data_IF_065274049806
#
_entry.id   IF_065274049806
#
_cell.length_a   1.000
_cell.length_b   1.000
_cell.length_c   1.000
_cell.angle_alpha   90.00
_cell.angle_beta   90.00
_cell.angle_gamma   90.00
#
_symmetry.space_group_name_H-M   'P 1'
#
loop_
_entity.id
_entity.type
_entity.pdbx_description
1 polymer ?
#
# COMPACT_ATOMS: atom_id res chain seq x y z
N UNK A 1 -20.22 5.09 -6.19
CA UNK A 1 -20.11 5.48 -7.54
C UNK A 1 -18.57 6.18 -7.25
N UNK A 2 -17.30 6.03 -8.02
CA UNK A 2 -16.16 6.21 -8.31
C UNK A 2 -16.33 8.01 -9.10
N UNK A 3 -17.05 7.83 -10.17
CA UNK A 3 -17.11 9.00 -11.43
C UNK A 3 -18.11 10.08 -10.92
N UNK A 4 -17.06 10.71 -10.25
CA UNK A 4 -18.28 12.40 -9.71
C UNK A 4 -18.72 12.57 -10.69
N UNK A 5 -18.56 13.02 -12.10
CA UNK A 5 -19.41 13.68 -13.10
C UNK A 5 -20.28 12.55 -13.92
N UNK A 6 -20.51 11.59 -13.22
CA UNK A 6 -21.15 10.18 -13.97
C UNK A 6 -22.29 10.33 -14.60
N UNK A 7 -23.56 11.24 -14.46
CA UNK A 7 -24.67 12.17 -15.01
C UNK A 7 -23.96 12.57 -16.31
N UNK A 8 -22.99 13.37 -16.16
CA UNK A 8 -22.60 14.46 -17.27
C UNK A 8 -22.46 13.55 -18.31
N UNK A 9 -21.37 12.56 -18.04
CA UNK A 9 -20.80 11.58 -18.98
C UNK A 9 -21.79 10.78 -19.51
N UNK A 10 -22.80 10.31 -19.11
CA UNK A 10 -23.87 9.60 -19.67
C UNK A 10 -25.17 10.06 -20.41
N UNK A 11 -24.89 11.20 -21.01
CA UNK A 11 -26.29 11.55 -21.63
C UNK A 11 -26.56 10.74 -22.98
N UNK A 12 -26.39 9.77 -23.45
CA UNK A 12 -26.48 8.90 -24.73
C UNK A 12 -25.82 7.35 -23.85
N UNK A 13 -26.51 6.23 -24.56
CA UNK A 13 -26.39 5.11 -24.09
C UNK A 13 -25.39 4.64 -24.15
N UNK A 14 -24.78 4.37 -25.48
CA UNK A 14 -23.00 4.00 -25.66
C UNK A 14 -22.21 4.79 -24.12
N UNK A 15 -22.33 6.27 -24.32
CA UNK A 15 -21.38 6.85 -23.63
C UNK A 15 -21.75 6.19 -21.74
N UNK A 16 -22.91 5.93 -21.40
CA UNK A 16 -23.52 5.38 -20.24
C UNK A 16 -22.94 3.48 -20.22
N UNK A 17 -22.79 2.88 -21.14
CA UNK A 17 -22.23 1.93 -21.38
C UNK A 17 -20.81 2.08 -21.04
N UNK A 18 -20.25 3.37 -21.54
CA UNK A 18 -18.92 3.02 -21.32
C UNK A 18 -18.06 4.04 -20.22
N UNK A 19 -18.60 4.16 -19.76
CA UNK A 19 -18.86 4.42 -18.31
C UNK A 19 -18.95 3.90 -16.93
N UNK A 20 -20.20 2.69 -17.74
CA UNK A 20 -20.63 1.97 -16.84
C UNK A 20 -19.10 0.71 -16.47
N UNK A 21 -18.60 0.55 -17.63
CA UNK A 21 -17.48 -0.65 -17.97
C UNK A 21 -16.29 -0.07 -16.98
N UNK A 22 -16.11 1.30 -16.87
CA UNK A 22 -14.96 2.49 -16.70
C UNK A 22 -15.20 1.92 -15.08
N UNK A 23 -15.88 2.54 -14.44
CA UNK A 23 -16.83 2.46 -13.32
C UNK A 23 -16.66 1.26 -12.08
N UNK A 24 -17.39 -0.17 -12.98
CA UNK A 24 -16.99 -1.48 -12.76
C UNK A 24 -15.59 -2.15 -12.62
N UNK A 25 -14.48 -1.68 -13.37
CA UNK A 25 -13.67 -1.76 -14.00
C UNK A 25 -12.44 -0.99 -12.44
N UNK A 26 -12.73 -0.07 -12.39
CA UNK A 26 -11.72 0.78 -11.43
C UNK A 26 -12.48 0.31 -10.05
N UNK A 27 -13.70 0.08 -10.14
CA UNK A 27 -14.47 -0.76 -8.35
C UNK A 27 -13.83 -1.62 -7.94
N UNK A 28 -13.06 -2.91 -8.90
CA UNK A 28 -12.62 -4.49 -8.73
C UNK A 28 -11.81 -3.88 -8.13
N UNK A 29 -10.50 -2.78 -8.76
CA UNK A 29 -9.13 -2.76 -8.59
C UNK A 29 -9.21 -2.27 -7.03
N UNK A 30 -10.26 -1.80 -6.54
CA UNK A 30 -10.00 -0.95 -5.51
C UNK A 30 -9.39 -2.32 -4.33
N UNK A 31 -8.07 -1.77 -3.32
CA UNK A 31 -8.09 -2.39 -2.49
C UNK A 31 -8.76 -3.35 -1.39
N UNK A 32 -10.45 -2.44 -1.02
CA UNK A 32 -11.62 -2.80 -0.18
C UNK A 32 -12.09 -4.06 -0.96
N UNK A 33 -11.72 -4.74 -2.20
CA UNK A 33 -12.38 -5.33 -3.25
C UNK A 33 -11.56 -6.38 -3.55
N UNK A 34 -9.92 -6.41 -3.42
CA UNK A 34 -9.20 -7.42 -3.75
C UNK A 34 -8.52 -7.30 -2.54
N UNK A 35 -8.11 -7.16 -1.66
CA UNK A 35 -6.96 -7.58 -0.46
C UNK A 35 -8.34 -8.66 0.73
N UNK A 36 -9.84 -8.23 0.69
CA UNK A 36 -10.48 -9.13 1.62
C UNK A 36 -10.31 -10.78 1.10
N UNK A 37 -10.30 -11.12 -0.36
CA UNK A 37 -10.03 -11.79 -0.84
C UNK A 37 -8.69 -13.07 -0.38
N UNK A 38 -7.82 -12.27 -0.42
CA UNK A 38 -6.45 -12.79 0.34
C UNK A 38 -6.44 -13.13 1.56
N UNK A 39 -6.97 -11.82 2.10
CA UNK A 39 -6.28 -11.34 4.08
C UNK A 39 -7.89 -12.04 4.92
N UNK A 40 -7.32 -12.58 5.57
CA UNK A 40 -8.27 -12.68 6.68
C UNK A 40 -8.73 -12.56 7.95
N UNK A 41 -9.10 -12.39 9.08
CA UNK A 41 -8.59 -11.71 10.54
C UNK A 41 -7.34 -12.85 10.98
N UNK A 42 -7.24 -13.67 10.82
CA UNK A 42 -5.80 -14.76 11.13
C UNK A 42 -5.40 -15.45 10.12
N UNK A 43 -5.73 -15.25 8.80
CA UNK A 43 -4.37 -15.68 7.78
C UNK A 43 -4.52 -15.54 6.63
N UNK A 44 -3.99 -15.46 6.07
CA UNK A 44 -3.20 -14.91 4.30
C UNK A 44 -3.40 -16.03 3.74
N UNK A 45 -4.30 -16.11 2.40
CA UNK A 45 -4.28 -17.08 1.51
C UNK A 45 -3.95 -17.00 0.16
N UNK A 46 -3.06 -17.56 -0.23
CA UNK A 46 -2.40 -17.08 -1.62
C UNK A 46 -2.00 -18.57 -1.96
N UNK A 47 -2.45 -18.32 -3.47
CA UNK A 47 -1.95 -19.79 -4.28
C UNK A 47 -1.97 -21.00 -3.48
N UNK A 48 -3.52 -21.02 -3.29
CA UNK A 48 -3.64 -22.22 -2.21
C UNK A 48 -2.86 -22.55 -0.94
N UNK A 49 -2.27 -21.41 -0.77
CA UNK A 49 -0.84 -21.89 0.39
C UNK A 49 -1.82 -21.02 1.32
N UNK A 50 -2.05 -21.73 2.91
CA UNK A 50 -3.04 -20.50 3.94
C UNK A 50 -1.45 -20.31 4.74
N UNK A 51 -1.31 -19.39 5.38
CA UNK A 51 -0.58 -18.59 6.42
C UNK A 51 -1.30 -18.41 7.49
N UNK A 52 -0.90 -18.97 8.40
CA UNK A 52 -1.94 -18.80 9.97
C UNK A 52 -1.07 -17.54 10.35
N UNK A 53 -1.95 -16.22 10.41
CA UNK A 53 -0.67 -15.30 11.37
C UNK A 53 -0.64 -15.76 13.29
N UNK A 54 -1.56 -16.65 13.59
CA UNK A 54 -1.79 -16.47 15.28
C UNK A 54 -0.31 -17.77 15.31
N UNK A 55 0.62 -18.42 14.46
CA UNK A 55 1.79 -18.67 14.69
C UNK A 55 2.44 -17.50 14.92
N UNK A 56 2.52 -16.58 14.93
CA UNK A 56 3.36 -15.85 14.73
C UNK A 56 3.28 -14.44 16.12
N UNK A 57 4.30 -13.81 16.71
CA UNK A 57 4.60 -12.86 17.96
C UNK A 57 3.75 -11.66 17.76
N UNK A 58 4.03 -11.56 16.60
CA UNK A 58 3.55 -9.85 15.93
C UNK A 58 3.14 -9.70 14.28
N UNK A 59 2.57 -9.19 14.06
CA UNK A 59 2.54 -9.12 12.82
C UNK A 59 2.08 -8.00 12.53
N UNK A 60 3.45 -7.62 11.50
CA UNK A 60 4.00 -5.86 11.04
C UNK A 60 3.52 -5.90 9.39
N UNK A 61 3.46 -4.49 9.29
CA UNK A 61 3.04 -4.15 8.29
C UNK A 61 4.22 -3.16 7.24
N UNK A 62 4.31 -3.57 6.05
CA UNK A 62 4.74 -2.64 5.60
C UNK A 62 4.52 -1.99 3.77
N UNK A 63 3.96 -0.97 4.20
CA UNK A 63 2.92 -0.79 2.57
C UNK A 63 3.93 0.97 2.10
N UNK A 64 4.30 0.29 0.55
CA UNK A 64 4.63 1.92 0.05
C UNK A 64 4.40 1.67 -1.51
N UNK A 65 3.84 3.12 -1.78
CA UNK A 65 3.53 3.28 -3.47
C UNK A 65 2.21 4.12 -3.35
N UNK A 66 1.53 4.45 -4.37
CA UNK A 66 0.20 5.22 -4.50
C UNK A 66 -1.36 4.68 -4.22
N UNK A 67 -1.28 3.99 -3.90
CA UNK A 67 -2.03 2.88 -3.18
C UNK A 67 -1.76 2.35 -1.78
N UNK A 68 -0.65 3.02 -0.63
CA UNK A 68 0.05 2.29 -0.07
C UNK A 68 -0.94 2.31 1.21
N UNK A 69 -1.64 3.99 1.45
CA UNK A 69 -2.33 4.49 2.16
C UNK A 69 -3.71 3.33 2.70
N UNK A 70 -4.50 3.19 1.31
CA UNK A 70 -5.92 2.57 1.09
C UNK A 70 -5.65 0.92 1.44
N UNK A 71 -4.44 0.50 0.78
CA UNK A 71 -4.11 -0.80 1.42
C UNK A 71 -3.62 -0.91 2.62
N UNK A 72 -2.78 -0.12 3.65
CA UNK A 72 -2.65 -0.38 4.13
C UNK A 72 -3.97 -0.58 5.60
N UNK A 73 -4.87 0.65 5.55
CA UNK A 73 -6.22 0.96 6.26
C UNK A 73 -7.04 -0.25 6.02
N UNK A 74 -6.97 -0.96 4.67
CA UNK A 74 -8.25 -2.54 4.53
C UNK A 74 -7.38 -3.57 5.90
N UNK A 75 -5.95 -3.60 5.30
CA UNK A 75 -5.29 -4.97 5.99
C UNK A 75 -5.63 -4.21 7.50
N UNK A 76 -5.23 -3.49 8.00
CA UNK A 76 -5.56 -2.91 9.58
C UNK A 76 -7.24 -3.43 10.22
N UNK A 77 -7.81 -3.03 9.05
CA UNK A 77 -8.95 -3.07 9.38
C UNK A 77 -9.30 -4.70 9.95
N UNK A 78 -9.28 -5.66 9.24
CA UNK A 78 -9.14 -6.75 8.90
C UNK A 78 -8.44 -7.87 9.71
N UNK A 79 -7.15 -7.57 10.19
CA UNK A 79 -6.30 -7.94 10.60
C UNK A 79 -5.16 -7.72 11.87
N UNK A 80 -5.18 -8.41 13.12
CA UNK A 80 -4.54 -7.61 13.76
C UNK A 80 -3.28 -7.06 13.88
N UNK A 81 -2.68 -5.53 13.22
CA UNK A 81 -1.23 -4.93 13.20
C UNK A 81 -0.65 -4.68 14.13
N UNK A 82 0.19 -4.97 14.75
CA UNK A 82 1.09 -4.93 15.69
C UNK A 82 2.12 -3.58 15.94
N UNK A 83 2.21 -3.42 14.03
CA UNK A 83 3.81 -1.80 13.80
C UNK A 83 3.60 -2.04 12.63
N UNK A 84 4.47 -0.78 12.12
CA UNK A 84 4.97 -1.26 11.05
C UNK A 84 4.91 0.08 9.74
N UNK A 85 5.52 0.26 8.91
CA UNK A 85 5.96 1.72 8.02
C UNK A 85 4.96 1.81 7.12
N UNK A 86 3.94 2.82 6.62
CA UNK A 86 3.51 3.11 5.31
C UNK A 86 4.40 4.10 4.65
N UNK A 87 4.53 4.24 3.58
CA UNK A 87 5.04 5.25 2.80
C UNK A 87 4.12 5.68 1.40
N UNK A 88 3.76 7.23 1.16
CA UNK A 88 2.93 7.73 0.77
C UNK A 88 3.23 9.16 -0.03
N UNK A 89 2.83 9.22 -0.93
CA UNK A 89 3.18 10.66 -1.46
C UNK A 89 2.91 12.14 -1.00
N UNK A 90 3.63 12.78 -0.65
CA UNK A 90 3.58 14.35 -0.61
C UNK A 90 2.34 14.77 -1.06
N UNK A 91 1.34 15.46 0.44
CA UNK A 91 0.74 16.19 0.26
C UNK A 91 -1.15 15.36 0.39
N UNK A 92 -0.47 14.18 0.11
CA UNK A 92 -2.14 12.87 0.50
C UNK A 92 -1.97 13.30 2.22
N UNK A 93 -3.37 13.00 2.21
CA UNK A 93 -4.16 12.98 3.87
C UNK A 93 -4.26 11.29 4.30
N UNK A 94 -3.25 11.14 5.05
CA UNK A 94 -3.45 9.48 5.51
C UNK A 94 -4.98 9.31 5.64
N UNK A 95 -4.87 7.86 5.46
CA UNK A 95 -6.45 7.12 5.97
C UNK A 95 -6.02 6.65 7.03
N UNK A 96 -4.74 6.07 7.38
CA UNK A 96 -4.61 5.13 8.27
C UNK A 96 -4.58 5.69 10.01
N UNK A 97 -5.27 4.72 10.85
CA UNK A 97 -5.42 5.72 12.10
C UNK A 97 -4.88 5.27 13.36
N UNK A 98 -4.22 3.74 12.80
CA UNK A 98 -3.29 3.00 13.86
C UNK A 98 -2.04 3.71 14.02
N UNK A 99 -1.92 4.19 15.04
CA UNK A 99 -0.93 4.59 15.73
C UNK A 99 0.24 4.08 16.25
N UNK A 100 0.84 2.76 16.37
CA UNK A 100 1.64 1.98 15.27
C UNK A 100 2.11 1.54 14.39
N UNK A 101 1.74 2.11 13.24
CA UNK A 101 1.94 2.48 11.42
C UNK A 101 2.82 3.97 11.66
N UNK A 102 3.81 3.94 11.52
CA UNK A 102 4.73 5.25 10.97
C UNK A 102 4.42 5.78 9.69
N UNK A 103 3.94 6.63 9.82
CA UNK A 103 3.37 7.24 8.16
C UNK A 103 4.63 7.93 7.57
N UNK A 104 5.34 7.76 6.81
CA UNK A 104 6.09 8.81 6.14
C UNK A 104 5.54 9.39 5.04
N UNK A 105 5.80 10.46 4.62
CA UNK A 105 5.58 11.26 3.26
C UNK A 105 6.55 11.49 2.27
N UNK A 106 6.75 10.88 0.78
CA UNK A 106 7.59 10.84 -0.10
C UNK A 106 7.54 11.43 -1.17
N UNK A 107 8.50 11.65 -2.21
CA UNK A 107 8.67 12.04 -3.79
C UNK A 107 7.86 11.19 -4.55
N UNK A 108 7.12 11.72 -5.42
CA UNK A 108 6.46 11.28 -6.51
C UNK A 108 6.33 12.34 -7.33
N UNK A 109 6.38 12.35 -8.88
CA UNK A 109 6.95 10.78 -9.67
C UNK A 109 9.22 10.91 -9.16
N UNK A 110 9.26 11.61 -9.23
CA UNK A 110 10.83 11.36 -8.58
C UNK A 110 11.27 11.39 -6.98
N UNK A 111 12.39 10.46 -6.99
CA UNK A 111 12.56 10.22 -5.36
C UNK A 111 13.10 11.76 -4.54
N UNK A 112 13.26 11.39 -4.06
CA UNK A 112 13.36 12.75 -2.52
C UNK A 112 14.38 12.15 -1.47
N UNK A 113 14.42 13.24 -0.83
CA UNK A 113 15.55 12.81 0.57
C UNK A 113 14.62 12.45 1.63
N UNK A 114 13.18 12.59 1.05
CA UNK A 114 11.90 11.72 2.20
C UNK A 114 11.82 10.26 1.97
N UNK A 115 11.81 9.96 0.51
CA UNK A 115 12.06 9.04 -0.38
C UNK A 115 13.21 8.03 0.26
N UNK A 116 14.47 8.40 0.65
CA UNK A 116 16.05 7.95 1.15
C UNK A 116 15.58 7.78 2.36
N UNK A 117 15.27 8.56 3.28
CA UNK A 117 14.81 8.22 4.78
C UNK A 117 14.08 7.24 4.85
N UNK A 118 12.54 7.07 4.40
CA UNK A 118 11.79 5.98 4.03
C UNK A 118 12.10 4.87 3.92
N UNK A 119 13.38 4.73 3.02
CA UNK A 119 13.68 3.63 2.48
C UNK A 119 14.80 2.73 3.89
N UNK A 120 15.45 3.73 4.52
CA UNK A 120 16.51 3.37 5.94
C UNK A 120 15.45 2.47 6.71
N UNK A 121 14.48 3.73 6.77
CA UNK A 121 13.76 3.18 8.43
C UNK A 121 13.24 2.09 7.79
N UNK A 122 12.50 1.39 6.62
CA UNK A 122 11.86 0.57 6.23
C UNK A 122 13.14 -0.78 6.13
N UNK A 123 14.33 -0.15 5.75
CA UNK A 123 15.50 -1.15 5.95
C UNK A 123 16.13 -1.82 7.11
N UNK A 124 15.90 -0.65 7.99
CA UNK A 124 16.27 -0.80 9.54
C UNK A 124 15.07 -1.38 10.37
N UNK A 125 13.42 -1.18 10.30
CA UNK A 125 12.97 -1.60 10.21
C UNK A 125 12.84 -3.52 10.41
N UNK A 126 12.69 -4.04 9.23
CA UNK A 126 13.10 -5.15 8.57
C UNK A 126 14.19 -6.08 8.93
N UNK A 127 15.51 -5.38 9.34
CA UNK A 127 16.42 -6.00 9.86
C UNK A 127 16.36 -6.19 11.35
N UNK A 128 15.46 -5.58 12.19
CA UNK A 128 15.51 -6.26 13.53
C UNK A 128 14.56 -7.42 13.74
N UNK A 129 14.24 -7.67 12.64
CA UNK A 129 12.74 -8.65 12.56
C UNK A 129 13.48 -10.28 12.96
N UNK A 130 12.49 -10.76 13.57
CA UNK A 130 12.84 -12.08 13.82
C UNK A 130 12.33 -12.76 13.41
N UNK A 131 12.42 -14.36 13.39
CA UNK A 131 11.76 -15.40 12.53
C UNK A 131 10.62 -15.75 12.77
N UNK A 132 9.67 -14.97 14.47
CA UNK A 132 8.82 -15.45 15.21
C UNK A 132 7.85 -14.26 14.75
N UNK A 133 8.27 -13.53 14.02
CA UNK A 133 7.84 -12.23 13.60
C UNK A 133 7.16 -12.00 11.63
N UNK A 134 6.05 -12.15 11.48
CA UNK A 134 5.31 -11.81 10.14
C UNK A 134 5.23 -10.25 9.66
N UNK A 135 5.93 -10.29 8.29
CA UNK A 135 5.95 -9.31 8.05
C UNK A 135 4.80 -8.96 6.70
N UNK A 136 3.88 -8.62 6.37
CA UNK A 136 2.82 -8.08 5.33
C UNK A 136 3.30 -7.06 4.66
N UNK A 137 4.22 -7.10 3.46
CA UNK A 137 4.97 -6.25 2.24
C UNK A 137 3.09 -5.83 1.42
N UNK A 138 2.64 -4.69 1.29
CA UNK A 138 2.05 -4.35 0.48
C UNK A 138 2.83 -3.33 -0.71
N UNK A 139 3.19 -3.72 -1.61
CA UNK A 139 3.75 -3.17 -2.83
C UNK A 139 2.87 -2.21 -4.16
N UNK A 140 2.58 -0.47 -4.60
CA UNK A 140 2.02 -0.68 -5.25
C UNK A 140 2.54 0.55 -6.43
N UNK A 141 2.17 1.01 -7.31
CA UNK A 141 2.87 1.79 -8.43
C UNK A 141 3.21 2.95 -7.99
N UNK A 142 4.03 3.33 -7.66
CA UNK A 142 5.18 4.74 -8.08
C UNK A 142 6.36 4.00 -6.57
N UNK A 143 6.50 2.35 -6.09
CA UNK A 143 6.87 2.26 -4.97
C UNK A 143 8.59 2.65 -5.23
N UNK A 144 9.14 2.49 -6.37
CA UNK A 144 10.47 2.80 -6.20
C UNK A 144 10.72 4.26 -6.29
N UNK A 145 9.85 5.54 -6.44
CA UNK A 145 10.10 6.66 -6.35
C UNK A 145 10.01 7.00 -4.71
N UNK A 146 9.30 6.55 -4.18
CA UNK A 146 8.53 6.74 -2.89
C UNK A 146 9.56 6.09 -1.84
N UNK A 147 9.76 4.67 -1.99
CA UNK A 147 10.75 4.23 -1.18
C UNK A 147 12.35 3.88 -2.29
N UNK A 148 13.61 4.70 -1.62
CA UNK A 148 14.61 4.60 -2.19
C UNK A 148 15.79 4.52 -1.66
N UNK A 149 16.27 3.02 -1.59
CA UNK A 149 17.72 3.22 -1.16
C UNK A 149 18.82 2.52 -2.14
N UNK A 150 19.29 3.36 -3.12
CA UNK A 150 20.30 2.62 -3.82
C UNK A 150 21.49 1.98 -3.23
N UNK A 151 21.86 1.09 -3.80
CA UNK A 151 23.07 0.02 -3.50
C UNK A 151 24.31 0.14 -4.71
N UNK A 152 25.54 0.47 -4.11
CA UNK A 152 26.72 0.54 -4.94
C UNK A 152 26.74 2.06 -5.77
N UNK A 153 26.18 2.73 -5.29
CA UNK A 153 25.69 4.29 -5.80
C UNK A 153 25.19 5.07 -5.03
N UNK A 154 25.49 6.32 -4.61
CA UNK A 154 24.47 7.64 -4.07
C UNK A 154 23.51 7.66 -4.63
N UNK A 155 22.43 8.31 -3.39
CA UNK A 155 21.22 9.04 -3.60
C UNK A 155 21.13 10.20 -4.56
N UNK A 156 22.07 10.80 -5.01
CA UNK A 156 22.36 12.21 -6.01
C UNK A 156 22.43 11.01 -7.24
N UNK A 157 22.97 10.28 -7.49
CA UNK A 157 23.61 9.35 -8.22
C UNK A 157 22.63 9.08 -9.25
N UNK A 158 21.63 8.41 -8.26
CA UNK A 158 20.50 8.11 -8.72
C UNK A 158 19.24 8.99 -9.03
N UNK A 159 19.62 10.33 -8.94
CA UNK A 159 18.46 11.24 -9.20
C UNK A 159 18.96 11.16 -10.77
N UNK A 160 19.52 11.08 -11.05
CA UNK A 160 20.20 11.45 -13.01
C UNK A 160 19.94 10.05 -13.36
#
# INVERSE_FOLDING_TARGET
MIIQNYKELTKTERKKIATDIIEFGITQALPQKILPKFIKKNRIVVNKKTINLEKYDNVYLVAFGKAADSMAKVVDDITKVDGGIVVIPKGTKSLVKNKKLQVFYAGHPLPTAQSYRAGKAIKEFVEKRTKREFIIFLVSGGASALMCVPQGITFEEKKH
#
